data_IF_431665473582
#
_entry.id   IF_431665473582
#
_cell.length_a   1.000
_cell.length_b   1.000
_cell.length_c   1.000
_cell.angle_alpha   90.00
_cell.angle_beta   90.00
_cell.angle_gamma   90.00
#
_symmetry.space_group_name_H-M   'P 1'
#
loop_
_entity.id
_entity.type
_entity.pdbx_description
1 polymer ?
#
# COMPACT_ATOMS: atom_id res chain seq x y z
N UNK A 1 -4.03 12.38 37.63
CA UNK A 1 -4.99 12.41 36.97
C UNK A 1 -5.43 11.01 36.62
N UNK A 2 -6.29 10.36 36.75
CA UNK A 2 -6.53 8.95 36.54
C UNK A 2 -6.74 8.62 34.82
N UNK A 3 -5.53 8.03 34.64
CA UNK A 3 -5.45 7.82 33.14
C UNK A 3 -5.87 6.38 33.20
N UNK A 4 -7.64 6.94 33.13
CA UNK A 4 -8.70 5.78 32.46
C UNK A 4 -8.34 5.27 31.02
N UNK A 5 -8.37 3.87 30.75
CA UNK A 5 -8.43 3.23 29.45
C UNK A 5 -9.68 3.02 29.13
N UNK A 6 -9.57 4.34 28.10
CA UNK A 6 -11.58 3.86 27.47
C UNK A 6 -11.39 3.38 26.41
N UNK A 7 -12.48 2.60 25.87
CA UNK A 7 -12.92 2.08 24.42
C UNK A 7 -13.81 2.63 24.00
N UNK A 8 -13.70 3.08 21.88
CA UNK A 8 -14.42 3.44 21.73
C UNK A 8 -14.37 2.96 20.07
N UNK A 9 -15.45 3.33 18.81
CA UNK A 9 -14.60 3.24 17.45
C UNK A 9 -14.69 4.42 16.83
N UNK A 10 -13.65 4.04 15.79
CA UNK A 10 -13.50 5.35 14.83
C UNK A 10 -14.09 5.33 14.18
N UNK A 11 -14.96 6.53 14.05
CA UNK A 11 -15.83 7.16 13.17
C UNK A 11 -15.29 7.98 11.80
N UNK A 12 -14.20 8.51 12.00
CA UNK A 12 -13.76 9.08 10.70
C UNK A 12 -12.03 9.22 10.94
N UNK A 13 -11.83 8.79 9.72
CA UNK A 13 -10.19 9.12 9.30
C UNK A 13 -9.84 10.05 8.39
N UNK A 14 -8.83 11.13 8.80
CA UNK A 14 -8.68 11.91 7.63
C UNK A 14 -7.02 11.41 7.45
N UNK A 15 -6.75 10.83 6.52
CA UNK A 15 -5.81 10.37 6.06
C UNK A 15 -4.56 11.77 5.26
N UNK A 16 -5.00 13.11 5.37
CA UNK A 16 -4.01 14.15 4.96
C UNK A 16 -3.82 14.70 5.88
N UNK A 17 -4.94 15.20 6.74
CA UNK A 17 -4.21 15.73 8.28
C UNK A 17 -3.60 14.75 9.86
N UNK A 18 -4.02 14.01 9.08
CA UNK A 18 -3.07 12.55 9.88
C UNK A 18 -3.78 12.51 11.62
N UNK A 19 -5.42 12.52 11.57
CA UNK A 19 -6.56 12.50 12.69
C UNK A 19 -7.44 11.48 12.32
N UNK A 20 -7.78 11.33 13.28
CA UNK A 20 -9.08 10.14 13.78
C UNK A 20 -10.05 11.32 14.74
N UNK A 21 -11.21 10.77 14.25
CA UNK A 21 -12.47 11.28 15.64
C UNK A 21 -12.84 9.11 15.93
N UNK A 22 -12.55 9.45 17.14
CA UNK A 22 -13.39 8.47 17.89
C UNK A 22 -14.80 8.40 19.00
N UNK A 23 -16.12 8.10 18.13
CA UNK A 23 -16.50 7.66 19.26
C UNK A 23 -16.73 6.83 20.53
N UNK A 24 -17.20 7.14 21.91
CA UNK A 24 -16.72 6.68 22.76
C UNK A 24 -18.45 7.29 23.73
N UNK A 25 -18.24 6.21 24.52
CA UNK A 25 -19.57 6.26 25.85
C UNK A 25 -19.05 6.77 27.10
N UNK A 26 -19.26 7.80 27.64
CA UNK A 26 -19.11 8.15 28.86
C UNK A 26 -20.73 8.55 30.12
N UNK A 27 -21.12 7.70 30.75
CA UNK A 27 -21.79 7.72 31.92
C UNK A 27 -23.53 7.92 30.71
N UNK A 28 -23.34 6.86 29.92
CA UNK A 28 -24.67 6.98 29.17
C UNK A 28 -24.85 7.72 27.77
N UNK A 29 -23.35 8.57 27.81
CA UNK A 29 -23.97 9.77 27.20
C UNK A 29 -22.71 9.09 25.60
N UNK A 30 -23.35 9.57 24.37
CA UNK A 30 -22.12 9.24 22.91
C UNK A 30 -21.10 10.64 23.14
N UNK A 31 -20.08 10.44 23.36
CA UNK A 31 -18.77 11.48 23.08
C UNK A 31 -18.07 11.11 21.80
N UNK A 32 -17.47 12.26 21.26
CA UNK A 32 -16.75 12.27 20.39
C UNK A 32 -15.56 12.74 20.67
N UNK A 33 -13.75 12.25 20.32
CA UNK A 33 -12.73 12.50 20.54
C UNK A 33 -12.05 12.72 19.48
N UNK A 34 -11.16 13.58 19.35
CA UNK A 34 -10.08 13.42 17.97
C UNK A 34 -8.63 12.98 18.71
N UNK A 35 -8.41 12.30 17.80
CA UNK A 35 -6.96 11.79 17.73
C UNK A 35 -5.87 11.78 16.74
N UNK A 36 -4.31 11.82 17.08
CA UNK A 36 -3.72 11.97 16.18
C UNK A 36 -2.96 10.47 15.88
N UNK A 37 -2.91 10.39 14.13
CA UNK A 37 -2.60 9.13 13.44
C UNK A 37 -1.29 9.09 14.00
N UNK A 38 -0.35 10.05 14.17
CA UNK A 38 1.20 10.42 13.95
C UNK A 38 1.50 10.81 15.40
N UNK A 39 1.46 10.13 16.39
CA UNK A 39 1.57 10.16 17.74
C UNK A 39 3.06 9.84 17.79
N UNK A 40 4.13 11.05 18.27
CA UNK A 40 5.82 10.83 18.16
C UNK A 40 5.76 10.40 19.76
N UNK A 41 6.12 9.65 19.59
CA UNK A 41 6.21 8.79 21.03
C UNK A 41 7.05 9.76 22.24
N UNK A 42 6.64 9.60 23.10
CA UNK A 42 7.38 10.73 24.30
C UNK A 42 8.31 10.23 25.01
N UNK A 43 8.71 9.06 24.97
CA UNK A 43 9.66 8.14 25.57
C UNK A 43 10.66 7.37 24.67
N UNK A 44 12.00 7.45 24.94
CA UNK A 44 13.08 6.67 24.35
C UNK A 44 12.57 5.02 24.49
N UNK A 45 11.94 4.19 25.34
CA UNK A 45 11.44 3.30 25.95
C UNK A 45 10.09 2.82 24.41
N UNK A 46 9.45 3.88 23.98
CA UNK A 46 8.69 3.84 23.40
C UNK A 46 8.97 3.71 21.49
N UNK A 47 10.10 4.63 21.72
CA UNK A 47 10.95 4.42 20.28
C UNK A 47 11.24 3.09 19.98
N UNK A 48 11.55 2.37 20.35
CA UNK A 48 11.94 0.80 20.57
C UNK A 48 10.63 0.08 20.63
N UNK A 49 9.76 0.17 20.74
CA UNK A 49 8.35 -0.26 20.52
C UNK A 49 7.89 0.21 19.55
N UNK A 50 8.06 1.46 19.03
CA UNK A 50 7.36 1.90 17.42
C UNK A 50 8.29 1.44 16.09
N UNK A 51 8.98 0.15 16.51
CA UNK A 51 9.71 -0.53 15.47
C UNK A 51 8.60 -1.12 14.82
N UNK A 52 7.77 -1.60 15.34
CA UNK A 52 5.89 -2.43 15.27
C UNK A 52 5.15 -1.32 14.45
N UNK A 53 5.03 -1.63 13.33
CA UNK A 53 4.32 -0.72 12.29
C UNK A 53 3.00 0.00 12.99
N UNK A 54 2.86 1.07 12.93
CA UNK A 54 1.26 1.55 13.40
C UNK A 54 0.55 1.12 12.58
N UNK A 55 -0.22 0.37 12.95
CA UNK A 55 -1.69 0.26 12.46
C UNK A 55 -2.40 1.56 11.70
N UNK A 56 -2.62 1.00 10.16
CA UNK A 56 -3.63 1.95 9.67
C UNK A 56 -4.94 1.90 9.94
N UNK A 57 -5.15 3.42 10.80
CA UNK A 57 -6.60 3.11 11.11
C UNK A 57 -7.41 3.34 10.32
N UNK A 58 -9.05 2.77 10.34
CA UNK A 58 -10.38 2.64 9.46
C UNK A 58 -11.69 3.21 10.08
N UNK A 59 -12.57 3.09 9.47
CA UNK A 59 -13.45 3.44 10.18
C UNK A 59 -13.94 2.00 10.44
N UNK A 60 -15.06 2.19 12.00
CA UNK A 60 -14.96 0.65 12.73
C UNK A 60 -14.62 0.44 13.61
N UNK A 61 -12.80 0.80 13.47
CA UNK A 61 -11.96 0.17 14.09
C UNK A 61 -12.54 0.33 15.46
N UNK A 62 -12.38 -0.55 16.43
CA UNK A 62 -12.86 -0.06 17.94
C UNK A 62 -10.81 -0.27 18.49
N UNK A 63 -11.13 0.71 19.45
CA UNK A 63 -9.63 0.99 19.72
C UNK A 63 -9.29 1.33 21.01
N UNK A 64 -8.94 1.35 21.92
CA UNK A 64 -8.34 1.63 23.43
C UNK A 64 -7.54 3.32 23.57
N UNK A 65 -7.82 3.61 24.14
CA UNK A 65 -7.11 5.17 24.49
C UNK A 65 -7.29 5.86 25.73
N UNK A 66 -6.69 6.58 26.13
CA UNK A 66 -6.78 7.96 27.04
C UNK A 66 -7.60 8.98 26.38
N UNK A 67 -7.94 9.68 27.47
CA UNK A 67 -8.20 11.13 27.06
C UNK A 67 -7.33 12.22 28.11
N UNK A 68 -6.19 13.33 27.11
CA UNK A 68 -5.77 13.54 27.65
C UNK A 68 -5.60 15.38 26.78
N UNK A 69 -4.70 16.36 27.24
CA UNK A 69 -4.93 17.66 27.25
C UNK A 69 -3.95 17.58 25.96
N UNK A 70 -4.24 18.45 24.75
CA UNK A 70 -3.58 18.47 23.43
C UNK A 70 -1.59 19.08 23.79
N UNK A 71 -0.76 19.19 23.27
CA UNK A 71 -0.32 19.74 23.49
C UNK A 71 0.15 21.34 23.55
N UNK A 72 -0.80 21.57 22.56
CA UNK A 72 -1.14 23.40 22.77
C UNK A 72 -2.40 23.59 23.83
N UNK A 73 -2.74 22.76 25.21
CA UNK A 73 -3.20 22.66 26.01
C UNK A 73 -4.97 23.50 25.57
N UNK A 74 -5.38 23.38 24.44
CA UNK A 74 -6.63 24.13 23.89
C UNK A 74 -7.59 23.01 23.98
N UNK A 75 -7.29 21.62 23.96
CA UNK A 75 -8.34 20.79 24.03
C UNK A 75 -8.31 19.57 24.23
N UNK A 76 -9.19 18.67 24.72
CA UNK A 76 -9.00 17.09 25.42
C UNK A 76 -9.04 16.54 23.50
N UNK A 77 -7.89 15.10 23.95
CA UNK A 77 -7.24 14.43 22.61
C UNK A 77 -7.09 13.45 22.79
N UNK A 78 -7.77 12.57 21.71
CA UNK A 78 -7.58 10.75 22.68
C UNK A 78 -5.94 10.66 22.25
N UNK A 79 -4.96 10.19 23.11
CA UNK A 79 -3.56 9.72 23.21
C UNK A 79 -3.72 7.98 23.59
N UNK A 80 -2.68 7.59 23.00
CA UNK A 80 -1.95 5.97 23.39
C UNK A 80 -2.91 5.26 22.76
N UNK A 81 -3.51 5.86 21.65
CA UNK A 81 -4.34 4.94 20.87
C UNK A 81 -3.86 3.38 20.19
N UNK A 82 -4.05 1.95 20.93
CA UNK A 82 -4.16 1.16 20.44
C UNK A 82 -5.26 0.57 19.80
N UNK A 83 -4.95 -0.16 18.72
CA UNK A 83 -6.29 -1.64 17.75
C UNK A 83 -6.36 -2.06 18.59
N UNK A 84 -7.91 -2.21 18.56
CA UNK A 84 -8.31 -3.72 19.29
C UNK A 84 -8.99 -4.74 18.19
N UNK A 85 -9.96 -4.07 17.02
CA UNK A 85 -9.94 -5.33 16.05
C UNK A 85 -11.33 -4.05 15.32
N UNK A 86 -11.61 -4.75 14.28
CA UNK A 86 -12.61 -4.40 13.69
C UNK A 86 -13.76 -5.40 13.16
N UNK A 87 -14.99 -5.33 13.10
CA UNK A 87 -15.65 -6.39 12.79
C UNK A 87 -16.03 -6.51 11.24
N UNK A 88 -16.25 -5.03 10.75
CA UNK A 88 -16.46 -4.87 9.30
C UNK A 88 -15.47 -5.58 8.49
N UNK A 89 -14.27 -4.97 8.86
CA UNK A 89 -13.00 -5.77 8.19
C UNK A 89 -12.98 -7.03 8.43
N UNK A 90 -13.16 -7.75 9.13
CA UNK A 90 -13.14 -9.15 9.70
C UNK A 90 -14.34 -9.70 8.48
N UNK A 91 -15.45 -9.25 8.33
CA UNK A 91 -16.81 -9.57 7.47
C UNK A 91 -15.95 -9.84 6.21
N UNK A 92 -15.65 -8.59 5.79
CA UNK A 92 -15.23 -8.36 4.23
C UNK A 92 -13.64 -9.42 4.04
N UNK A 93 -13.14 -9.70 4.74
CA UNK A 93 -12.42 -10.70 5.04
C UNK A 93 -12.75 -12.12 4.58
N UNK A 94 -13.67 -12.27 5.30
CA UNK A 94 -14.73 -14.13 5.35
C UNK A 94 -15.41 -13.72 3.83
N UNK A 95 -16.16 -12.93 3.87
CA UNK A 95 -16.82 -12.59 2.36
C UNK A 95 -15.77 -13.11 1.07
N UNK A 96 -14.56 -11.92 0.91
CA UNK A 96 -13.67 -12.43 0.20
C UNK A 96 -13.44 -13.90 -0.11
N UNK A 97 -13.05 -14.49 0.84
CA UNK A 97 -12.60 -16.19 1.00
C UNK A 97 -13.68 -16.86 0.20
N UNK A 98 -15.07 -16.10 0.03
CA UNK A 98 -16.13 -17.12 -0.91
C UNK A 98 -16.23 -16.58 -2.01
N UNK A 99 -16.42 -15.49 -1.89
CA UNK A 99 -16.73 -14.30 -3.11
C UNK A 99 -16.00 -13.08 -3.01
N UNK A 100 -14.84 -13.21 -3.72
CA UNK A 100 -14.12 -11.77 -3.57
C UNK A 100 -14.14 -10.85 -4.77
N UNK A 101 -15.30 -10.25 -4.76
CA UNK A 101 -15.77 -9.12 -5.22
C UNK A 101 -16.72 -8.21 -5.24
N UNK A 102 -16.13 -6.72 -4.64
CA UNK A 102 -16.70 -6.21 -4.07
C UNK A 102 -16.81 -4.74 -5.26
N UNK A 103 -17.76 -3.69 -4.80
CA UNK A 103 -17.62 -2.76 -5.57
C UNK A 103 -16.77 -0.94 -4.36
N UNK A 104 -16.41 -0.52 -4.61
CA UNK A 104 -16.47 0.99 -4.07
C UNK A 104 -16.16 1.95 -5.12
N UNK A 105 -15.32 3.26 -4.87
CA UNK A 105 -15.44 4.36 -5.18
C UNK A 105 -13.64 4.47 -5.10
N UNK A 106 -13.05 4.85 -6.42
CA UNK A 106 -11.99 5.14 -6.61
C UNK A 106 -11.49 6.42 -5.58
N UNK A 107 -10.55 6.91 -5.33
CA UNK A 107 -10.10 7.70 -4.86
C UNK A 107 -8.52 7.66 -4.08
N UNK A 108 -7.85 9.51 -4.00
CA UNK A 108 -7.17 9.94 -4.30
C UNK A 108 -6.57 10.61 -2.53
N UNK A 109 -5.24 9.83 -1.71
CA UNK A 109 -5.60 10.54 -0.34
C UNK A 109 -3.80 10.68 -0.26
N UNK A 110 -3.38 12.04 -0.64
CA UNK A 110 -1.34 11.50 -0.37
C UNK A 110 -0.49 11.32 -1.80
N UNK A 111 -1.52 12.01 -2.74
CA UNK A 111 -0.67 11.18 -4.18
C UNK A 111 -0.93 9.41 -3.97
N UNK A 112 -1.62 8.57 -3.08
CA UNK A 112 -1.84 7.61 -3.02
C UNK A 112 -3.33 7.08 -3.54
N UNK A 113 -3.28 5.59 -3.98
CA UNK A 113 -4.65 5.35 -4.19
C UNK A 113 -5.44 4.90 -3.55
N UNK A 114 -6.82 4.81 -3.34
CA UNK A 114 -7.54 3.59 -2.63
C UNK A 114 -8.53 3.40 -3.10
N UNK A 115 -9.67 2.40 -2.84
CA UNK A 115 -11.01 2.11 -2.89
C UNK A 115 -11.23 2.00 -1.42
N UNK A 116 -12.54 2.71 -1.55
CA UNK A 116 -13.29 3.25 -0.38
C UNK A 116 -14.70 1.87 -1.03
N UNK A 117 -14.74 1.03 -0.02
CA UNK A 117 -15.90 0.30 0.08
C UNK A 117 -17.07 0.52 0.31
N UNK A 118 -18.16 0.61 -0.44
CA UNK A 118 -19.31 1.14 -0.56
C UNK A 118 -20.54 0.76 0.72
N UNK A 119 -20.32 -0.46 1.27
CA UNK A 119 -21.41 -0.52 2.52
C UNK A 119 -20.30 -0.14 3.69
N UNK A 120 -19.38 -0.65 3.89
CA UNK A 120 -18.53 -0.74 5.26
C UNK A 120 -17.77 0.45 5.65
N UNK A 121 -17.97 1.53 4.28
CA UNK A 121 -17.34 2.58 3.93
C UNK A 121 -15.54 2.68 4.19
N UNK A 122 -14.70 1.12 4.26
CA UNK A 122 -13.54 0.82 4.80
C UNK A 122 -12.74 1.33 3.56
N UNK A 123 -11.48 2.25 3.46
CA UNK A 123 -10.67 2.45 2.57
C UNK A 123 -9.11 1.52 2.70
N UNK A 124 -8.96 0.91 1.26
CA UNK A 124 -8.45 -0.23 1.04
C UNK A 124 -7.08 0.47 0.18
N UNK A 125 -5.68 0.41 0.35
CA UNK A 125 -4.80 0.94 -0.16
C UNK A 125 -4.73 0.01 -1.81
N UNK A 126 -4.57 1.16 -3.17
CA UNK A 126 -4.94 0.65 -4.20
C UNK A 126 -3.04 0.59 -4.54
N UNK A 127 -2.82 -0.78 -4.28
CA UNK A 127 -0.97 -0.80 -5.05
C UNK A 127 -1.28 -0.41 -6.33
N UNK A 128 -0.66 0.73 -7.60
CA UNK A 128 -0.45 0.80 -9.18
C UNK A 128 1.21 0.24 -9.30
N UNK A 129 1.14 -0.82 -10.01
CA UNK A 129 2.10 -1.33 -10.64
C UNK A 129 2.74 0.02 -11.62
N UNK A 130 3.89 0.33 -11.45
CA UNK A 130 4.97 1.32 -12.18
C UNK A 130 4.60 1.14 -13.74
N UNK A 131 4.28 0.00 -14.42
CA UNK A 131 3.89 -0.01 -15.69
C UNK A 131 2.11 0.34 -16.12
N UNK A 132 1.60 0.35 -15.14
CA UNK A 132 -0.53 0.57 -15.01
C UNK A 132 -0.06 2.13 -15.55
N UNK A 133 -1.15 2.40 -16.47
CA UNK A 133 -1.55 3.44 -16.44
C UNK A 133 -2.33 4.14 -15.31
N UNK A 134 -1.62 4.89 -14.69
CA UNK A 134 -2.57 5.64 -13.28
C UNK A 134 -4.12 6.46 -14.27
N UNK A 135 -4.89 5.77 -13.00
CA UNK A 135 -6.14 6.42 -13.34
C UNK A 135 -6.38 7.63 -13.54
N UNK A 136 -7.49 8.21 -14.54
CA UNK A 136 -6.97 9.74 -14.51
C UNK A 136 -8.04 10.90 -13.57
N UNK A 137 -8.09 11.85 -13.51
CA UNK A 137 -9.08 12.68 -12.42
C UNK A 137 -10.64 12.49 -12.77
N UNK A 138 -10.63 11.98 -13.91
CA UNK A 138 -12.64 11.50 -14.24
C UNK A 138 -12.73 10.53 -13.53
N UNK A 139 -11.70 9.11 -13.36
CA UNK A 139 -12.29 8.01 -12.76
C UNK A 139 -12.02 7.89 -11.27
N UNK A 140 -11.67 9.19 -10.75
CA UNK A 140 -11.71 9.66 -9.58
C UNK A 140 -13.33 10.09 -8.98
N UNK A 141 -13.64 9.21 -8.09
CA UNK A 141 -14.92 8.94 -7.35
C UNK A 141 -16.01 7.84 -7.73
N UNK A 142 -15.55 7.66 -9.25
CA UNK A 142 -16.50 6.61 -9.61
C UNK A 142 -16.16 5.48 -9.32
N UNK A 143 -17.44 4.78 -9.60
CA UNK A 143 -17.67 3.42 -8.69
C UNK A 143 -16.76 2.00 -9.51
N UNK A 144 -16.00 1.50 -8.99
CA UNK A 144 -15.14 0.15 -9.18
C UNK A 144 -15.20 -1.17 -8.69
N UNK A 145 -15.07 -1.78 -9.29
CA UNK A 145 -14.99 -3.55 -8.69
C UNK A 145 -13.73 -3.80 -8.58
N UNK A 146 -13.90 -4.17 -7.63
CA UNK A 146 -12.34 -4.66 -7.27
C UNK A 146 -12.37 -6.42 -6.21
N UNK A 147 -11.08 -6.50 -6.18
CA UNK A 147 -10.67 -7.65 -4.86
C UNK A 147 -9.97 -7.40 -4.00
N UNK A 148 -9.98 -8.19 -2.60
CA UNK A 148 -9.31 -8.09 -2.06
C UNK A 148 -7.96 -8.89 -1.95
N UNK A 149 -6.58 -8.42 -1.69
CA UNK A 149 -5.40 -9.26 -1.55
C UNK A 149 -4.83 -9.27 -0.16
N UNK A 150 -3.67 -9.79 0.11
CA UNK A 150 -3.08 -9.80 1.42
C UNK A 150 -4.41 -10.83 2.50
N UNK A 151 -5.16 -11.48 2.56
CA UNK A 151 -6.22 -11.52 3.56
C UNK A 151 -5.75 -12.05 4.82
N UNK A 152 -4.25 -12.98 4.63
CA UNK A 152 -3.58 -13.21 6.19
C UNK A 152 -3.04 -12.16 6.66
N UNK A 153 -2.64 -11.27 6.39
CA UNK A 153 -2.72 -10.08 7.09
C UNK A 153 -3.36 -9.02 7.24
N UNK A 154 -4.46 -8.44 7.99
CA UNK A 154 -5.09 -7.29 8.41
C UNK A 154 -4.68 -6.17 8.29
N UNK A 155 -3.29 -5.91 8.41
CA UNK A 155 -2.96 -4.79 8.51
C UNK A 155 -2.41 -4.50 7.12
N UNK A 156 -2.05 -5.42 6.11
CA UNK A 156 -2.03 -5.50 4.73
C UNK A 156 -2.87 -5.91 3.68
N UNK A 157 -4.41 -5.96 3.86
CA UNK A 157 -5.34 -5.99 2.96
C UNK A 157 -4.97 -4.84 2.10
N UNK A 158 -5.10 -5.02 0.92
CA UNK A 158 -4.99 -3.92 -0.39
C UNK A 158 -6.18 -4.55 -1.06
N UNK A 159 -6.78 -3.23 -1.99
CA UNK A 159 -7.44 -3.51 -2.95
C UNK A 159 -6.57 -4.18 -4.33
N UNK A 160 -7.16 -4.52 -5.23
CA UNK A 160 -7.24 -4.90 -6.74
C UNK A 160 -8.47 -4.90 -7.37
N UNK A 161 -8.03 -3.43 -8.59
CA UNK A 161 -9.04 -3.64 -9.58
C UNK A 161 -9.38 -5.09 -10.48
N UNK A 162 -9.96 -5.18 -11.39
CA UNK A 162 -10.34 -6.05 -12.34
C UNK A 162 -10.07 -5.61 -13.83
N UNK A 163 -10.27 -4.03 -13.72
CA UNK A 163 -9.94 -3.78 -14.86
C UNK A 163 -8.39 -2.72 -14.46
N UNK A 164 -7.32 -3.30 -15.28
CA UNK A 164 -6.35 -2.46 -15.30
C UNK A 164 -5.69 -2.37 -16.51
N UNK A 165 -5.29 -1.29 -16.74
CA UNK A 165 -4.62 -1.13 -18.10
C UNK A 165 -3.35 -0.63 -17.85
N UNK A 166 -2.63 -1.40 -18.35
CA UNK A 166 -1.05 -1.53 -18.90
C UNK A 166 -0.36 -0.26 -20.09
N UNK A 167 0.66 -0.23 -20.02
CA UNK A 167 0.94 0.19 -21.36
C UNK A 167 1.77 -0.84 -21.79
N UNK A 168 1.68 -0.13 -23.33
CA UNK A 168 2.12 -1.62 -24.37
C UNK A 168 3.39 -2.20 -24.14
N UNK A 169 4.61 -1.76 -23.40
CA UNK A 169 5.28 -1.90 -23.55
C UNK A 169 5.45 -3.22 -22.54
N UNK A 170 4.75 -3.35 -21.27
CA UNK A 170 4.41 -4.37 -20.22
C UNK A 170 3.60 -5.48 -21.09
N UNK A 171 2.19 -4.96 -21.74
CA UNK A 171 2.11 -6.75 -22.34
C UNK A 171 2.82 -7.16 -23.44
N UNK A 172 4.35 -6.49 -24.02
CA UNK A 172 4.99 -7.10 -24.99
C UNK A 172 6.13 -8.09 -24.34
N UNK A 173 6.09 -7.08 -23.13
CA UNK A 173 7.22 -8.24 -22.25
C UNK A 173 6.08 -9.27 -21.68
N UNK A 174 4.91 -9.27 -21.07
CA UNK A 174 4.32 -10.35 -20.85
C UNK A 174 4.08 -11.81 -21.87
N UNK A 175 4.16 -10.79 -23.20
CA UNK A 175 4.10 -11.69 -24.57
C UNK A 175 5.25 -12.54 -24.71
N UNK A 176 6.05 -11.59 -24.36
CA UNK A 176 8.04 -12.21 -24.53
C UNK A 176 8.22 -13.44 -23.38
N UNK A 177 7.64 -12.90 -21.78
CA UNK A 177 8.00 -14.18 -20.66
C UNK A 177 7.33 -15.37 -20.92
N UNK A 178 5.50 -15.56 -21.48
CA UNK A 178 4.98 -16.51 -21.92
C UNK A 178 5.73 -17.53 -22.94
N UNK A 179 6.01 -16.59 -24.27
CA UNK A 179 6.96 -17.47 -25.03
C UNK A 179 8.19 -17.87 -24.82
N UNK A 180 9.02 -17.12 -23.63
CA UNK A 180 10.49 -17.78 -23.32
C UNK A 180 10.97 -17.23 -24.54
N UNK A 181 10.86 -16.10 -24.90
CA UNK A 181 11.91 -15.68 -26.04
C UNK A 181 12.83 -15.00 -25.62
N UNK A 182 14.13 -15.28 -26.01
CA UNK A 182 15.38 -14.22 -25.55
C UNK A 182 14.84 -12.83 -26.45
N UNK A 183 15.26 -11.95 -25.54
CA UNK A 183 15.13 -10.33 -25.78
C UNK A 183 16.30 -9.36 -26.01
N UNK A 184 16.57 -8.81 -27.12
CA UNK A 184 17.76 -7.19 -26.75
C UNK A 184 17.03 -6.39 -25.76
N UNK A 185 18.09 -6.22 -25.16
CA UNK A 185 18.13 -5.04 -24.33
C UNK A 185 19.59 -4.44 -24.37
N UNK A 186 19.20 -3.39 -24.12
CA UNK A 186 20.29 -1.93 -23.91
C UNK A 186 20.70 -2.02 -22.38
N UNK A 187 22.25 -1.65 -22.41
CA UNK A 187 22.52 -1.51 -21.02
C UNK A 187 23.23 0.31 -20.80
N UNK A 188 21.75 0.41 -20.01
CA UNK A 188 22.03 1.71 -19.97
C UNK A 188 22.76 2.19 -18.37
N UNK A 189 23.07 1.74 -17.42
CA UNK A 189 23.87 1.96 -16.87
C UNK A 189 24.67 0.35 -16.11
N UNK A 190 26.30 1.02 -15.64
CA UNK A 190 26.89 -0.09 -14.63
C UNK A 190 27.29 0.06 -13.52
N UNK A 191 26.99 -0.53 -12.29
CA UNK A 191 27.66 -0.35 -11.43
C UNK A 191 27.88 -1.41 -10.55
N UNK A 192 28.82 -1.15 -9.34
CA UNK A 192 29.47 -2.51 -8.44
C UNK A 192 28.39 -3.34 -7.93
N UNK A 193 26.91 -3.00 -7.96
CA UNK A 193 25.70 -3.63 -7.44
C UNK A 193 25.08 -4.70 -8.71
N UNK A 194 25.22 -4.32 -10.04
CA UNK A 194 24.87 -4.67 -11.07
C UNK A 194 24.54 -4.35 -12.50
N UNK A 195 24.14 -4.20 -13.55
CA UNK A 195 24.15 -3.75 -14.77
C UNK A 195 22.53 -4.01 -15.10
N UNK A 196 22.45 -2.76 -15.26
CA UNK A 196 20.73 -2.43 -15.33
C UNK A 196 20.26 -1.93 -16.95
N UNK A 197 19.42 -2.66 -17.10
CA UNK A 197 19.50 -2.79 -18.66
C UNK A 197 17.87 -2.00 -19.12
N UNK A 198 17.64 -1.70 -20.02
CA UNK A 198 15.89 -1.24 -21.03
C UNK A 198 15.88 -2.19 -21.60
N UNK A 199 14.52 -2.71 -21.36
CA UNK A 199 14.14 -4.12 -22.19
C UNK A 199 13.34 -3.71 -23.19
N UNK A 200 12.34 -2.71 -22.85
CA UNK A 200 11.63 -2.39 -23.78
C UNK A 200 11.32 -0.87 -24.03
N UNK A 201 12.55 -0.44 -24.72
CA UNK A 201 12.57 1.21 -24.79
C UNK A 201 13.30 1.39 -22.96
N UNK A 202 12.70 3.05 -22.72
CA UNK A 202 13.41 3.66 -21.36
C UNK A 202 12.07 2.92 -20.11
N UNK A 203 10.91 2.57 -20.52
CA UNK A 203 9.76 2.45 -20.10
C UNK A 203 9.63 0.96 -18.80
N UNK A 204 10.43 -0.22 -19.23
CA UNK A 204 10.75 -1.48 -18.98
C UNK A 204 12.25 -1.46 -18.15
N UNK A 205 12.60 -1.27 -17.21
CA UNK A 205 14.10 -1.26 -16.84
C UNK A 205 13.88 -2.47 -15.99
N UNK A 206 15.21 -3.32 -16.40
CA UNK A 206 15.24 -4.45 -15.19
C UNK A 206 17.07 -4.56 -14.84
N UNK A 207 17.32 -4.84 -13.85
CA UNK A 207 18.76 -5.23 -13.25
C UNK A 207 19.26 -6.78 -13.12
N UNK A 208 20.30 -6.95 -13.74
CA UNK A 208 21.14 -8.30 -13.58
C UNK A 208 22.46 -8.14 -12.64
N UNK A 209 22.14 -8.59 -11.58
CA UNK A 209 23.34 -8.85 -10.05
C UNK A 209 24.32 -9.07 -10.82
N UNK A 210 25.32 -8.25 -10.34
CA UNK A 210 27.18 -8.89 -10.42
C UNK A 210 27.01 -10.12 -10.18
N UNK A 211 27.67 -11.16 -10.57
CA UNK A 211 28.40 -12.32 -9.83
C UNK A 211 29.42 -12.77 -11.20
N UNK A 212 30.84 -12.18 -9.95
CA UNK A 212 31.80 -13.00 -10.59
C UNK A 212 32.77 -12.98 -12.39
N UNK A 213 31.95 -13.13 -13.11
CA UNK A 213 33.48 -13.60 -14.12
C UNK A 213 32.86 -12.90 -15.42
N UNK A 214 31.52 -12.67 -15.86
CA UNK A 214 31.00 -12.14 -16.72
C UNK A 214 30.91 -10.74 -17.44
N UNK A 215 31.58 -9.91 -16.57
CA UNK A 215 30.62 -8.33 -16.71
C UNK A 215 32.23 -7.98 -17.68
N UNK A 216 33.39 -8.26 -17.09
CA UNK A 216 34.28 -6.80 -17.86
C UNK A 216 34.07 -6.53 -18.81
N UNK A 217 34.09 -6.87 -19.70
CA UNK A 217 33.65 -6.42 -21.38
C UNK A 217 32.62 -5.67 -21.80
N UNK A 218 31.26 -5.30 -21.25
CA UNK A 218 30.16 -4.91 -21.08
C UNK A 218 30.37 -3.49 -20.71
N UNK A 219 30.17 -2.54 -21.79
CA UNK A 219 29.62 -1.41 -21.50
C UNK A 219 28.47 -0.34 -21.42
N UNK A 220 28.32 0.91 -20.60
CA UNK A 220 27.06 1.38 -21.29
C UNK A 220 27.10 1.70 -22.94
N UNK A 221 25.90 1.37 -23.49
CA UNK A 221 25.62 1.65 -24.95
C UNK A 221 25.23 0.38 -25.53
N UNK A 222 25.47 -0.64 -24.64
CA UNK A 222 25.81 -1.87 -25.40
C UNK A 222 24.44 -2.76 -25.50
N UNK A 223 24.60 -3.75 -26.07
CA UNK A 223 23.14 -4.78 -26.09
C UNK A 223 23.26 -5.89 -26.46
N UNK A 224 22.64 -6.62 -25.25
CA UNK A 224 23.09 -7.87 -24.84
C UNK A 224 21.67 -8.63 -24.89
N UNK A 225 21.68 -9.85 -25.39
CA UNK A 225 20.52 -10.96 -25.08
C UNK A 225 20.14 -11.46 -23.70
N UNK A 226 19.01 -11.20 -23.50
CA UNK A 226 18.62 -11.82 -21.88
C UNK A 226 16.72 -12.51 -21.99
N UNK A 227 16.67 -13.03 -21.48
CA UNK A 227 15.09 -13.90 -21.06
C UNK A 227 14.78 -13.38 -19.94
N UNK A 228 13.53 -13.17 -20.12
CA UNK A 228 12.70 -13.03 -18.62
C UNK A 228 12.46 -13.93 -17.64
N UNK A 229 12.88 -14.30 -17.01
CA UNK A 229 12.56 -15.35 -16.00
C UNK A 229 11.66 -15.17 -14.89
N UNK A 230 11.55 -14.16 -14.59
CA UNK A 230 9.89 -13.89 -13.54
C UNK A 230 9.75 -12.81 -14.45
N UNK A 231 8.30 -12.27 -13.80
CA UNK A 231 7.51 -11.34 -14.13
C UNK A 231 6.46 -11.48 -13.48
N UNK A 232 6.21 -10.20 -12.38
CA UNK A 232 5.04 -9.97 -12.08
C UNK A 232 4.34 -8.56 -12.76
N UNK A 233 3.72 -7.99 -11.56
CA UNK A 233 3.26 -6.16 -12.10
C UNK A 233 3.75 -5.73 -11.19
N UNK A 234 4.97 -5.78 -9.96
CA UNK A 234 6.10 -4.85 -9.96
C UNK A 234 7.27 -4.91 -9.81
N UNK A 235 7.73 -6.21 -10.87
CA UNK A 235 8.72 -6.83 -10.81
C UNK A 235 9.53 -7.89 -11.84
N UNK A 236 10.73 -6.96 -12.90
CA UNK A 236 10.78 -8.17 -13.81
C UNK A 236 12.39 -8.11 -13.46
N UNK A 237 12.16 -9.96 -13.79
CA UNK A 237 13.66 -10.59 -13.96
C UNK A 237 14.60 -11.08 -14.84
N UNK A 238 15.58 -10.55 -15.08
CA UNK A 238 15.93 -10.96 -16.41
C UNK A 238 17.78 -11.80 -16.59
N UNK A 239 17.56 -12.81 -16.98
CA UNK A 239 18.96 -13.42 -17.19
C UNK A 239 19.36 -13.56 -18.54
N UNK A 240 21.26 -13.18 -18.51
CA UNK A 240 21.57 -13.03 -19.80
C UNK A 240 21.71 -14.34 -20.63
N UNK A 241 21.48 -14.32 -22.04
CA UNK A 241 21.45 -15.74 -22.49
C UNK A 241 23.02 -16.03 -23.79
N UNK A 242 23.53 -16.93 -23.36
CA UNK A 242 25.02 -17.07 -23.82
C UNK A 242 24.80 -16.79 -25.59
#
# INVERSE_FOLDING_TARGET
>A
MNNAIITGNVSFVNYEKKYIIIEYEEKGRKKTVTGSIDEKPKNQAAIERKIKKTHPFHIGDTVSFNIGISDRGDRMMATNITYLYNTALDLLINKAQTENNFIGYLKIVDDKYFVKEIDSYLFFPLPVSPWQIPPTEKELNETVTFSLENLDKRDKVTAKLYNNNYIPEFYAAVKVYKAKTPINAEVYKITPYGIYLNLFGDKIQSKIPVSGENISDIKAGDTIKVIITYLSTSRIIVEPVP
#
